data_IF_621501758127
#
_entry.id   IF_621501758127
#
_cell.length_a   1.000
_cell.length_b   1.000
_cell.length_c   1.000
_cell.angle_alpha   90.00
_cell.angle_beta   90.00
_cell.angle_gamma   90.00
#
_symmetry.space_group_name_H-M   'P 1'
#
loop_
_entity.id
_entity.type
_entity.pdbx_description
1 polymer ?
#
# COMPACT_ATOMS: atom_id res chain seq x y z
N UNK A 1 -5.92 -11.51 43.19
CA UNK A 1 -6.12 -10.48 41.68
C UNK A 1 -5.32 -10.76 40.79
N UNK A 2 -6.34 -12.06 40.02
CA UNK A 2 -5.63 -12.17 38.09
C UNK A 2 -5.30 -11.03 38.02
N UNK A 3 -4.14 -10.25 37.48
CA UNK A 3 -4.14 -9.17 36.21
C UNK A 3 -4.87 -9.62 34.83
N UNK A 4 -6.15 -9.16 34.42
CA UNK A 4 -6.70 -9.59 33.47
C UNK A 4 -5.03 -9.17 32.11
N UNK A 5 -5.38 -10.27 30.95
CA UNK A 5 -4.25 -9.96 30.31
C UNK A 5 -3.85 -8.96 29.72
N UNK A 6 -2.79 -8.47 29.18
CA UNK A 6 -3.06 -7.12 28.94
C UNK A 6 -3.45 -7.20 27.30
N UNK A 7 -4.62 -6.15 26.84
CA UNK A 7 -5.12 -5.96 25.49
C UNK A 7 -3.83 -5.92 24.55
N UNK A 8 -3.91 -6.87 23.44
CA UNK A 8 -2.92 -6.92 22.43
C UNK A 8 -3.33 -5.75 21.39
N UNK A 9 -4.22 -5.22 21.59
CA UNK A 9 -4.62 -4.42 20.67
C UNK A 9 -5.92 -3.32 21.34
N UNK A 10 -5.55 -2.36 20.89
CA UNK A 10 -6.14 -1.06 21.51
C UNK A 10 -7.88 -1.21 20.28
N UNK A 11 -8.92 -0.89 21.32
CA UNK A 11 -10.41 -1.19 21.37
C UNK A 11 -9.95 -0.33 19.64
N UNK A 12 -11.38 -1.01 18.70
CA UNK A 12 -11.34 -0.45 17.51
C UNK A 12 -12.82 -0.78 16.95
N UNK A 13 -13.20 0.03 16.53
CA UNK A 13 -14.61 0.35 15.69
C UNK A 13 -15.01 0.36 14.37
N UNK A 14 -15.65 -0.48 13.86
CA UNK A 14 -15.73 -0.81 12.43
C UNK A 14 -15.55 0.69 11.47
N UNK A 15 -15.45 0.40 10.31
CA UNK A 15 -15.16 1.33 9.38
C UNK A 15 -16.33 1.63 9.01
N UNK A 16 -16.98 2.90 8.71
CA UNK A 16 -17.50 3.46 7.71
C UNK A 16 -17.66 3.37 6.38
N UNK A 17 -19.01 2.75 6.06
CA UNK A 17 -19.36 1.99 4.78
C UNK A 17 -19.54 2.68 4.10
N UNK A 18 -18.98 3.76 2.57
CA UNK A 18 -18.98 3.83 1.75
C UNK A 18 -19.89 3.93 0.23
N UNK A 19 -20.52 2.72 0.38
CA UNK A 19 -21.05 2.26 -0.78
C UNK A 19 -22.18 3.18 -1.47
N UNK A 20 -22.95 3.63 -0.38
CA UNK A 20 -24.19 4.41 -0.77
C UNK A 20 -23.89 5.96 -1.08
N UNK A 21 -22.09 6.05 -1.45
CA UNK A 21 -21.53 7.49 -1.70
C UNK A 21 -21.48 6.99 -3.19
N UNK A 22 -21.64 5.70 -3.93
CA UNK A 22 -21.45 5.59 -5.18
C UNK A 22 -21.72 6.77 -5.80
N UNK A 23 -21.09 7.48 -6.59
CA UNK A 23 -21.71 8.27 -7.79
C UNK A 23 -22.30 9.63 -7.32
N UNK A 24 -21.84 9.83 -5.77
CA UNK A 24 -22.19 11.03 -5.00
C UNK A 24 -21.11 11.88 -4.77
N UNK A 25 -20.16 12.67 -5.88
CA UNK A 25 -19.08 13.67 -5.19
C UNK A 25 -19.27 14.14 -3.98
N UNK A 26 -20.01 15.06 -3.90
CA UNK A 26 -19.71 15.60 -3.07
C UNK A 26 -20.07 15.25 -1.34
N UNK A 27 -20.75 13.87 -1.83
CA UNK A 27 -20.61 13.17 -0.67
C UNK A 27 -19.81 11.87 -0.11
N UNK A 28 -18.84 11.89 -1.35
CA UNK A 28 -17.94 11.17 -1.14
C UNK A 28 -16.33 11.91 -0.30
N UNK A 29 -16.60 13.16 -1.46
CA UNK A 29 -15.31 14.80 -0.80
C UNK A 29 -15.54 14.52 0.84
N UNK A 30 -16.51 14.58 1.31
CA UNK A 30 -17.37 14.98 2.38
C UNK A 30 -16.56 13.88 3.07
N UNK A 31 -16.81 12.78 3.24
CA UNK A 31 -16.13 11.39 4.21
C UNK A 31 -14.95 11.08 3.76
N UNK A 32 -14.50 11.51 2.87
CA UNK A 32 -12.81 11.43 2.74
C UNK A 32 -12.30 12.54 3.46
N UNK A 33 -12.84 14.24 3.72
CA UNK A 33 -12.22 14.94 4.62
C UNK A 33 -12.81 14.86 6.22
N UNK A 34 -13.29 14.16 6.14
CA UNK A 34 -14.27 13.79 8.04
C UNK A 34 -12.82 12.27 8.10
N UNK A 35 -13.28 11.64 7.44
CA UNK A 35 -12.34 10.33 7.42
C UNK A 35 -11.45 9.42 7.55
N UNK A 36 -10.58 10.43 6.48
CA UNK A 36 -9.36 10.32 5.84
C UNK A 36 -8.90 9.03 4.86
N UNK A 37 -10.54 8.15 4.95
CA UNK A 37 -10.37 6.81 3.87
C UNK A 37 -11.76 6.70 3.38
N UNK A 38 -12.14 5.67 2.15
CA UNK A 38 -13.30 5.26 1.69
C UNK A 38 -13.16 3.48 1.86
N UNK A 39 -14.59 2.96 2.99
CA UNK A 39 -14.08 1.45 2.98
C UNK A 39 -15.13 1.17 1.80
N UNK A 40 -15.37 0.06 1.12
CA UNK A 40 -16.44 -0.28 0.67
C UNK A 40 -16.79 -1.78 0.31
N UNK A 41 -17.53 -2.34 0.68
CA UNK A 41 -17.84 -3.47 1.09
C UNK A 41 -18.57 -4.27 -0.56
N UNK A 42 -17.39 -5.26 -0.94
CA UNK A 42 -18.38 -5.81 -2.06
C UNK A 42 -18.70 -5.58 -3.39
N UNK A 43 -17.36 -4.79 -3.41
CA UNK A 43 -17.62 -4.00 -4.45
C UNK A 43 -16.40 -4.61 -5.93
N UNK A 44 -15.66 -5.08 -5.43
CA UNK A 44 -14.67 -5.25 -6.29
C UNK A 44 -14.96 -6.88 -7.07
N UNK A 45 -14.72 -7.62 -8.37
CA UNK A 45 -15.34 -8.65 -8.93
C UNK A 45 -14.82 -10.17 -7.97
N UNK A 46 -15.56 -10.57 -7.41
CA UNK A 46 -15.06 -11.92 -6.85
C UNK A 46 -13.91 -12.81 -7.39
N UNK A 47 -14.29 -12.78 -9.04
CA UNK A 47 -13.65 -14.40 -9.57
C UNK A 47 -12.41 -13.58 -9.93
N UNK A 48 -12.34 -11.96 -10.16
CA UNK A 48 -11.13 -11.22 -10.15
C UNK A 48 -10.32 -11.70 -9.36
N UNK A 49 -11.14 -11.45 -7.75
CA UNK A 49 -10.02 -11.47 -6.66
C UNK A 49 -9.37 -12.91 -6.55
N UNK A 50 -10.44 -13.61 -6.84
CA UNK A 50 -9.82 -15.57 -6.65
C UNK A 50 -9.05 -15.82 -7.87
N UNK A 51 -9.12 -15.17 -8.95
CA UNK A 51 -8.20 -15.65 -9.56
C UNK A 51 -6.45 -15.42 -9.36
N UNK A 52 -6.55 -13.85 -8.96
CA UNK A 52 -5.46 -13.26 -8.14
C UNK A 52 -5.04 -14.19 -6.48
N UNK A 53 -6.24 -14.17 -6.02
CA UNK A 53 -5.96 -15.10 -5.01
C UNK A 53 -5.06 -16.31 -5.32
N UNK A 54 -5.27 -17.13 -6.32
CA UNK A 54 -4.62 -18.49 -6.69
C UNK A 54 -3.04 -18.03 -7.23
N UNK A 55 -2.61 -17.04 -7.50
CA UNK A 55 -1.27 -16.73 -7.86
C UNK A 55 -0.66 -16.78 -6.82
N UNK A 56 -0.90 -16.24 -5.57
CA UNK A 56 -0.63 -16.03 -4.16
C UNK A 56 -1.13 -17.73 -3.56
N UNK A 57 -1.44 -18.62 -3.82
CA UNK A 57 -1.80 -19.77 -3.10
C UNK A 57 -0.83 -20.44 -3.78
N UNK A 58 -0.51 -20.58 -4.92
CA UNK A 58 0.59 -21.10 -6.46
C UNK A 58 1.91 -20.90 -5.77
N UNK A 59 1.96 -19.88 -5.39
CA UNK A 59 3.53 -19.20 -4.48
C UNK A 59 3.81 -19.85 -3.56
N UNK A 60 2.59 -20.02 -2.31
CA UNK A 60 2.73 -20.69 -1.48
C UNK A 60 3.09 -22.34 -1.07
N UNK A 61 2.68 -22.67 -2.35
CA UNK A 61 2.50 -23.93 -3.13
C UNK A 61 4.13 -24.45 -3.24
N UNK A 62 4.62 -23.42 -4.28
CA UNK A 62 5.82 -23.54 -4.53
C UNK A 62 7.10 -23.31 -3.35
N UNK A 63 6.73 -22.33 -2.28
CA UNK A 63 7.25 -22.77 -1.10
C UNK A 63 7.63 -23.83 -0.09
N UNK A 64 6.57 -24.56 -0.33
CA UNK A 64 5.74 -26.31 0.33
C UNK A 64 5.44 -25.41 1.29
N UNK A 65 4.82 -24.58 1.88
CA UNK A 65 4.42 -23.77 3.06
C UNK A 65 2.73 -23.83 3.02
N UNK A 66 2.19 -24.17 2.74
CA UNK A 66 1.01 -24.30 2.65
C UNK A 66 0.22 -25.23 1.36
N UNK A 67 -1.02 -25.90 1.36
CA UNK A 67 -1.55 -26.19 -0.11
C UNK A 67 -2.12 -25.46 -1.28
N UNK A 68 -1.31 -25.41 -2.11
CA UNK A 68 -2.12 -24.11 -3.48
C UNK A 68 -3.76 -24.42 -3.76
N UNK A 69 -4.17 -25.78 -3.21
CA UNK A 69 -5.78 -26.19 -3.32
C UNK A 69 -6.68 -25.49 -2.26
N UNK A 70 -5.85 -25.52 -1.29
CA UNK A 70 -6.44 -25.02 0.19
C UNK A 70 -7.70 -24.07 0.24
N UNK A 71 -8.89 -24.00 0.15
CA UNK A 71 -9.89 -23.13 0.35
C UNK A 71 -9.37 -21.83 1.29
N UNK A 72 -8.63 -22.31 2.83
CA UNK A 72 -8.55 -21.29 4.13
C UNK A 72 -7.00 -20.63 3.76
N UNK A 73 -6.42 -21.21 2.84
CA UNK A 73 -4.77 -21.15 3.23
C UNK A 73 -4.42 -20.92 4.07
N UNK A 74 -4.72 -22.31 4.88
CA UNK A 74 -3.93 -23.47 6.15
C UNK A 74 -2.38 -23.62 5.80
N UNK A 75 -1.45 -22.68 7.36
CA UNK A 75 -0.13 -22.83 6.98
C UNK A 75 0.00 -24.70 7.23
N UNK A 76 0.62 -25.29 6.81
CA UNK A 76 0.99 -26.47 7.25
C UNK A 76 2.23 -26.90 8.23
N UNK A 77 2.87 -25.80 8.45
CA UNK A 77 3.78 -25.87 9.52
C UNK A 77 5.49 -26.00 9.32
N UNK A 78 5.26 -26.23 8.06
CA UNK A 78 6.64 -25.88 7.50
C UNK A 78 7.63 -24.82 7.66
N UNK A 79 8.92 -25.02 7.03
CA UNK A 79 10.13 -23.99 7.54
C UNK A 79 9.32 -22.67 7.00
N UNK A 80 9.43 -21.73 7.35
CA UNK A 80 9.12 -20.42 6.51
C UNK A 80 10.61 -19.35 5.96
N UNK A 81 11.83 -19.81 6.41
CA UNK A 81 13.46 -19.51 5.92
C UNK A 81 13.19 -19.48 4.69
N UNK A 82 11.98 -19.78 3.43
CA UNK A 82 12.67 -19.06 2.07
C UNK A 82 11.69 -18.22 2.08
N UNK A 83 10.87 -17.70 3.02
CA UNK A 83 10.10 -16.90 2.36
C UNK A 83 10.96 -15.36 3.20
N UNK A 84 10.96 -14.34 2.44
CA UNK A 84 11.95 -12.98 2.06
C UNK A 84 11.62 -12.51 3.70
N UNK A 85 12.41 -11.92 4.45
CA UNK A 85 11.98 -10.87 5.31
C UNK A 85 11.34 -9.68 5.20
N UNK A 86 11.56 -9.01 3.64
CA UNK A 86 11.06 -7.95 3.46
C UNK A 86 10.04 -8.52 2.57
N UNK A 87 8.95 -7.90 2.71
CA UNK A 87 7.78 -8.22 2.21
C UNK A 87 7.79 -7.74 0.29
N UNK A 88 8.44 -6.57 0.19
CA UNK A 88 8.88 -6.24 -1.78
C UNK A 88 9.92 -7.11 -1.88
N UNK A 89 10.55 -8.10 -1.50
CA UNK A 89 11.74 -9.01 -2.26
C UNK A 89 11.62 -10.29 -2.60
N UNK A 90 10.02 -10.53 -2.48
CA UNK A 90 9.35 -11.67 -3.41
C UNK A 90 9.19 -11.98 -4.61
N UNK A 91 9.40 -13.28 -5.13
CA UNK A 91 9.24 -13.64 -6.22
C UNK A 91 8.01 -13.02 -7.46
N UNK A 92 7.23 -12.57 -6.42
CA UNK A 92 5.75 -12.13 -6.97
C UNK A 92 5.66 -10.47 -7.53
N UNK A 93 7.03 -9.86 -7.08
CA UNK A 93 7.42 -8.72 -7.30
C UNK A 93 8.07 -8.84 -8.44
N UNK A 94 9.03 -9.62 -8.52
CA UNK A 94 10.02 -9.80 -9.76
C UNK A 94 9.07 -10.38 -10.89
N UNK A 95 7.89 -10.85 -10.71
CA UNK A 95 6.97 -11.25 -11.89
C UNK A 95 5.83 -10.16 -12.14
N UNK A 96 6.08 -9.20 -11.44
CA UNK A 96 5.45 -8.55 -11.63
C UNK A 96 3.68 -8.50 -11.59
N UNK A 97 3.48 -9.48 -10.40
CA UNK A 97 2.02 -10.00 -10.35
C UNK A 97 0.98 -8.95 -9.95
N UNK A 98 1.29 -7.62 -9.64
CA UNK A 98 0.57 -6.29 -9.89
C UNK A 98 -0.35 -6.38 -10.98
N UNK A 99 0.31 -6.58 -12.11
CA UNK A 99 -0.43 -6.58 -13.17
C UNK A 99 -0.98 -6.66 -13.91
N UNK A 100 -1.95 -8.52 -13.01
CA UNK A 100 -2.86 -9.01 -12.80
C UNK A 100 -3.90 -8.25 -12.73
N UNK A 101 -3.92 -7.82 -11.43
CA UNK A 101 -5.04 -6.95 -10.70
C UNK A 101 -5.08 -5.34 -11.59
N UNK A 102 -4.06 -4.12 -11.96
CA UNK A 102 -3.98 -3.48 -12.47
C UNK A 102 -4.86 -3.52 -14.03
N UNK A 103 -4.25 -4.06 -14.83
CA UNK A 103 -5.06 -4.78 -15.78
C UNK A 103 -6.57 -5.30 -16.59
N UNK A 104 -6.89 -5.81 -15.14
CA UNK A 104 -8.11 -6.43 -15.21
C UNK A 104 -9.45 -4.92 -15.17
N UNK A 105 -10.16 -5.52 -16.75
CA UNK A 105 -11.52 -4.37 -16.80
C UNK A 105 -12.16 -4.97 -15.92
N UNK A 106 -12.55 -6.17 -15.24
CA UNK A 106 -13.59 -6.01 -14.20
C UNK A 106 -13.26 -5.28 -12.68
N UNK A 107 -12.22 -5.39 -12.27
CA UNK A 107 -11.42 -4.53 -10.91
C UNK A 107 -11.47 -2.94 -11.50
N UNK A 108 -11.19 -2.53 -13.00
CA UNK A 108 -11.05 -0.82 -13.31
C UNK A 108 -12.45 -0.35 -13.84
N UNK A 109 -13.40 -1.37 -13.70
CA UNK A 109 -14.62 -1.14 -13.58
C UNK A 109 -15.26 -0.13 -12.22
N UNK A 110 -14.95 -0.75 -11.12
CA UNK A 110 -15.17 -0.04 -10.10
C UNK A 110 -14.89 0.94 -9.79
N UNK A 111 -13.18 1.72 -9.92
CA UNK A 111 -12.62 2.70 -9.69
C UNK A 111 -12.93 3.64 -11.10
N UNK A 112 -13.39 3.32 -12.43
CA UNK A 112 -13.97 4.15 -13.32
C UNK A 112 -15.33 5.01 -12.61
N UNK A 113 -16.11 3.85 -11.83
CA UNK A 113 -17.40 4.54 -11.47
C UNK A 113 -17.11 5.51 -10.27
N UNK A 114 -15.89 5.18 -9.64
CA UNK A 114 -15.69 6.17 -8.13
C UNK A 114 -14.99 7.56 -9.01
N UNK A 115 -14.20 7.24 -9.72
CA UNK A 115 -13.23 8.06 -10.23
C UNK A 115 -13.72 9.58 -11.05
N UNK A 116 -15.17 8.26 -11.65
CA UNK A 116 -15.60 8.68 -13.14
C UNK A 116 -14.16 9.16 -14.54
N UNK A 117 -13.47 8.46 -14.34
CA UNK A 117 -12.60 8.41 -15.21
C UNK A 117 -12.00 7.17 -15.31
N UNK A 118 -10.55 6.26 -15.79
CA UNK A 118 -10.00 5.49 -15.98
C UNK A 118 -8.89 5.41 -14.90
N UNK A 119 -8.71 4.73 -13.89
CA UNK A 119 -7.45 4.25 -12.86
C UNK A 119 -6.41 4.74 -13.56
N UNK A 120 -5.16 5.47 -12.89
CA UNK A 120 -4.20 4.77 -12.64
C UNK A 120 -3.41 5.01 -11.65
N UNK A 121 -2.93 3.23 -11.99
CA UNK A 121 -1.86 2.57 -10.63
C UNK A 121 -0.88 3.12 -10.61
N UNK A 122 -0.19 3.76 -9.76
CA UNK A 122 1.27 4.00 -9.38
C UNK A 122 1.94 2.53 -9.12
N UNK A 123 2.69 2.12 -9.71
CA UNK A 123 4.13 1.46 -10.17
C UNK A 123 4.45 0.37 -8.24
N UNK A 124 3.62 0.80 -7.49
CA UNK A 124 4.19 0.27 -6.02
C UNK A 124 3.19 -0.47 -5.52
N UNK A 125 3.91 -1.81 -5.42
CA UNK A 125 2.82 -2.57 -5.11
C UNK A 125 3.02 -3.44 -4.04
N UNK A 126 2.94 -3.82 -2.60
CA UNK A 126 3.22 -4.22 -1.83
C UNK A 126 2.70 -6.12 -2.23
N UNK A 127 2.64 -7.12 -1.91
CA UNK A 127 2.33 -8.45 -1.97
C UNK A 127 2.42 -8.99 -0.97
N UNK A 128 1.23 -9.09 0.24
CA UNK A 128 1.36 -9.81 1.37
C UNK A 128 0.57 -11.07 1.55
N UNK A 129 1.34 -12.15 1.92
CA UNK A 129 1.21 -13.45 2.65
C UNK A 129 1.87 -13.52 3.79
N UNK A 130 1.00 -13.05 4.45
CA UNK A 130 1.68 -12.80 6.08
C UNK A 130 1.19 -14.16 7.28
N UNK A 131 2.42 -14.87 7.85
CA UNK A 131 1.87 -16.24 8.18
C UNK A 131 1.95 -16.37 9.56
N UNK A 132 1.60 -17.05 9.82
CA UNK A 132 0.81 -16.91 11.64
C UNK A 132 2.34 -16.96 12.35
N UNK A 133 1.89 -15.74 13.89
CA UNK A 133 3.44 -14.95 14.42
C UNK A 133 3.42 -16.22 14.77
N UNK A 134 4.85 -16.22 15.57
CA UNK A 134 5.49 -17.42 16.42
C UNK A 134 5.39 -16.58 17.98
N UNK A 135 5.61 -15.15 18.10
CA UNK A 135 5.23 -14.59 19.26
C UNK A 135 3.62 -14.40 19.00
N UNK A 136 3.05 -14.46 20.23
CA UNK A 136 1.67 -14.11 20.31
C UNK A 136 1.29 -13.30 21.66
N UNK A 137 2.32 -13.11 22.15
CA UNK A 137 2.07 -12.29 23.97
C UNK A 137 2.44 -10.99 23.59
N UNK A 138 2.85 -10.32 22.37
CA UNK A 138 3.10 -8.87 22.40
C UNK A 138 1.75 -8.05 21.34
N UNK A 139 2.32 -6.46 21.55
CA UNK A 139 1.17 -5.93 21.16
C UNK A 139 1.07 -6.20 19.23
N UNK A 140 -0.02 -6.50 18.82
CA UNK A 140 -0.36 -7.05 17.20
C UNK A 140 -0.10 -5.43 15.97
N UNK A 141 0.16 -4.53 16.32
CA UNK A 141 -0.13 -3.58 15.53
C UNK A 141 1.52 -3.43 14.79
N UNK A 142 2.12 -3.74 13.84
CA UNK A 142 3.35 -4.07 13.77
C UNK A 142 3.45 -2.48 12.58
N UNK A 143 4.08 -1.69 12.97
CA UNK A 143 4.79 -0.43 12.26
C UNK A 143 3.54 0.58 12.01
N UNK A 144 2.78 0.95 13.12
CA UNK A 144 2.38 2.25 12.86
C UNK A 144 3.27 3.72 12.18
N UNK A 145 2.34 4.30 10.99
CA UNK A 145 3.14 4.72 10.11
C UNK A 145 2.06 5.17 8.73
N UNK A 146 2.66 6.54 8.39
CA UNK A 146 1.68 7.54 7.46
C UNK A 146 2.99 7.47 5.69
N UNK A 147 2.34 6.66 4.67
CA UNK A 147 3.09 6.46 3.64
C UNK A 147 3.45 8.36 2.91
N UNK A 148 2.93 9.06 3.29
CA UNK A 148 3.22 10.49 2.82
C UNK A 148 4.60 10.80 2.91
N UNK A 149 5.10 10.24 4.15
CA UNK A 149 6.07 10.77 4.70
C UNK A 149 7.19 10.08 3.84
N UNK A 150 7.30 9.40 2.49
CA UNK A 150 8.08 8.37 2.02
C UNK A 150 7.54 9.19 0.15
N UNK A 151 6.70 9.21 0.26
CA UNK A 151 5.94 9.55 -1.02
C UNK A 151 5.97 11.23 -1.23
N UNK A 152 6.36 12.09 -0.77
CA UNK A 152 6.20 13.51 -1.39
C UNK A 152 6.24 13.95 -2.68
N UNK A 153 5.19 14.80 -3.30
CA UNK A 153 4.87 14.96 -4.32
C UNK A 153 4.11 14.44 -5.22
N UNK A 154 3.30 12.56 -4.84
CA UNK A 154 2.19 11.64 -5.07
C UNK A 154 1.35 12.05 -4.51
N UNK A 155 0.12 11.85 -5.43
CA UNK A 155 -1.09 12.42 -4.67
C UNK A 155 -2.01 11.06 -4.87
N UNK A 156 -1.47 10.01 -4.58
CA UNK A 156 -1.91 9.20 -4.51
C UNK A 156 -2.98 8.50 -3.25
N UNK A 157 -3.76 7.55 -3.85
CA UNK A 157 -4.56 6.66 -2.57
C UNK A 157 -4.11 5.62 -2.15
N UNK A 158 -3.40 5.21 -0.97
CA UNK A 158 -3.48 3.50 -0.81
C UNK A 158 -4.91 2.81 -0.92
N UNK A 159 -4.30 1.73 -1.94
CA UNK A 159 -5.56 1.23 -2.05
C UNK A 159 -5.32 -0.38 -1.72
N UNK A 160 -5.91 -0.54 -1.08
CA UNK A 160 -5.53 -2.20 0.37
C UNK A 160 -6.95 -3.10 -0.26
N UNK A 161 -6.65 -4.01 -0.76
CA UNK A 161 -7.16 -5.40 -1.13
C UNK A 161 -7.11 -6.52 -0.54
N UNK A 162 -8.32 -6.76 0.44
CA UNK A 162 -8.08 -8.31 0.53
C UNK A 162 -8.56 -9.31 -0.43
N UNK A 163 -7.71 -10.39 -0.71
CA UNK A 163 -7.58 -11.58 -1.26
C UNK A 163 -8.33 -12.91 -0.18
N UNK A 164 -8.54 -12.81 0.71
CA UNK A 164 -9.01 -14.16 1.79
C UNK A 164 -10.11 -13.36 2.30
N UNK A 165 -10.98 -13.90 3.26
CA UNK A 165 -11.58 -13.59 4.55
C UNK A 165 -10.64 -13.15 5.27
N UNK A 166 -10.20 -12.27 6.10
CA UNK A 166 -9.78 -11.90 7.08
C UNK A 166 -10.77 -11.53 8.65
N UNK A 167 -10.52 -12.74 8.92
CA UNK A 167 -11.40 -12.23 10.88
C UNK A 167 -10.02 -11.56 11.21
N UNK A 168 -10.34 -11.66 12.75
CA UNK A 168 -9.83 -10.44 13.37
C UNK A 168 -8.58 -11.53 13.93
N UNK A 169 -8.47 -12.71 14.11
CA UNK A 169 -7.31 -12.78 14.48
C UNK A 169 -6.67 -13.01 13.67
N UNK A 170 -6.54 -13.78 12.07
CA UNK A 170 -5.99 -13.72 11.09
C UNK A 170 -5.39 -12.07 10.86
N UNK A 171 -5.82 -10.97 11.56
CA UNK A 171 -5.38 -9.69 11.92
C UNK A 171 -5.79 -8.47 10.35
N UNK A 172 -4.93 -8.32 9.45
CA UNK A 172 -5.14 -7.35 8.90
C UNK A 172 -4.66 -6.10 8.81
N UNK A 173 -5.35 -5.38 8.43
CA UNK A 173 -4.99 -3.50 8.47
C UNK A 173 -5.68 -3.06 9.73
N UNK A 174 -4.94 -2.06 10.21
CA UNK A 174 -5.69 -0.88 11.10
C UNK A 174 -5.54 0.64 10.89
N UNK A 175 -6.32 1.45 10.92
CA UNK A 175 -5.82 2.55 10.70
C UNK A 175 -6.59 3.91 12.02
N UNK A 176 -6.20 4.96 11.97
CA UNK A 176 -6.65 6.25 12.67
C UNK A 176 -7.68 6.66 12.39
N UNK A 177 -8.96 7.13 12.33
CA UNK A 177 -9.89 7.91 11.38
C UNK A 177 -9.60 9.26 11.95
N UNK A 178 -10.12 10.23 10.68
CA UNK A 178 -10.03 11.74 10.78
C UNK A 178 -8.95 12.14 11.69
N UNK A 179 -7.20 11.61 10.91
CA UNK A 179 -6.08 12.05 11.22
C UNK A 179 -5.18 12.78 10.23
N UNK A 180 -5.70 12.56 9.09
CA UNK A 180 -5.26 12.68 7.48
C UNK A 180 -4.47 14.09 7.75
N UNK A 181 -5.14 14.57 8.22
CA UNK A 181 -5.46 15.78 8.08
C UNK A 181 -4.11 16.82 8.54
N UNK A 182 -3.26 16.57 9.36
CA UNK A 182 -2.36 17.12 10.95
C UNK A 182 -1.04 17.22 10.13
N UNK A 183 -1.38 16.59 9.29
CA UNK A 183 0.43 16.72 8.49
C UNK A 183 0.88 15.31 8.85
N UNK A 184 2.18 15.00 8.90
CA UNK A 184 3.05 13.85 9.17
C UNK A 184 2.79 13.79 10.54
N UNK A 185 3.03 12.89 11.04
CA UNK A 185 2.99 12.44 12.62
C UNK A 185 4.62 11.75 13.04
N UNK A 186 4.74 11.17 12.21
CA UNK A 186 6.55 10.98 12.54
C UNK A 186 7.51 11.49 12.72
N UNK A 187 8.09 11.12 13.71
CA UNK A 187 9.26 12.34 14.54
C UNK A 187 10.64 11.59 14.00
N UNK A 188 11.37 12.57 13.80
CA UNK A 188 12.75 12.26 12.67
C UNK A 188 14.26 12.10 13.67
N UNK A 189 15.10 11.10 13.50
CA UNK A 189 16.36 11.16 14.25
C UNK A 189 17.07 11.19 12.97
N UNK A 190 17.52 13.08 12.95
CA UNK A 190 18.44 12.95 11.71
C UNK A 190 17.53 12.64 10.13
N UNK A 191 18.15 12.03 9.35
CA UNK A 191 17.51 11.65 7.92
C UNK A 191 16.31 10.21 8.46
N UNK A 192 16.72 9.46 9.77
CA UNK A 192 15.40 8.45 9.99
C UNK A 192 14.12 8.82 10.26
N UNK A 193 13.54 8.29 9.90
CA UNK A 193 12.17 8.17 9.84
C UNK A 193 11.60 7.55 10.62
N UNK A 194 11.34 8.10 12.57
CA UNK A 194 10.54 6.89 12.94
C UNK A 194 9.49 6.45 13.17
N UNK A 195 9.03 4.99 13.47
CA UNK A 195 7.52 4.98 13.45
C UNK A 195 6.80 5.90 14.31
N UNK A 196 5.33 5.84 14.25
CA UNK A 196 4.67 6.66 15.07
C UNK A 196 4.60 5.81 16.53
N UNK A 197 4.88 6.58 17.32
CA UNK A 197 4.20 5.45 18.80
C UNK A 197 2.81 5.29 19.15
N UNK A 198 2.50 4.13 19.38
CA UNK A 198 0.98 4.08 19.73
C UNK A 198 0.20 5.25 20.81
N UNK A 199 1.18 5.46 21.92
CA UNK A 199 0.49 5.88 22.58
C UNK A 199 0.43 7.29 22.55
N UNK A 200 1.02 8.07 21.12
CA UNK A 200 0.47 9.67 20.70
C UNK A 200 -0.74 8.96 19.58
N UNK A 201 -1.42 8.36 19.46
CA UNK A 201 -2.11 7.90 18.91
C UNK A 201 -3.58 8.30 19.53
N UNK A 202 -4.79 8.81 19.27
CA UNK A 202 -6.16 9.16 19.99
C UNK A 202 -7.06 7.71 20.53
N UNK A 203 -7.14 7.67 21.46
CA UNK A 203 -8.15 6.51 21.73
C UNK A 203 -9.38 6.40 21.25
N UNK A 204 -9.96 5.25 20.58
CA UNK A 204 -11.58 5.27 20.07
C UNK A 204 -11.50 5.90 18.84
N UNK A 205 -10.09 6.30 17.99
CA UNK A 205 -9.90 6.37 16.12
C UNK A 205 -9.23 5.23 15.32
N UNK A 206 -8.98 4.52 16.36
CA UNK A 206 -8.28 3.25 15.52
C UNK A 206 -9.75 2.43 15.06
N UNK A 207 -10.00 1.72 13.48
CA UNK A 207 -10.99 1.81 12.71
C UNK A 207 -10.01 0.52 12.22
N UNK A 208 -10.99 -0.95 11.97
CA UNK A 208 -10.73 -2.23 11.68
C UNK A 208 -11.70 -2.99 11.17
N UNK A 209 -11.94 -4.27 10.44
CA UNK A 209 -13.06 -4.71 10.15
C UNK A 209 -13.11 -6.30 10.22
N UNK A 210 -14.14 -6.73 9.68
CA UNK A 210 -14.00 -8.29 9.63
C UNK A 210 -13.74 -8.13 8.06
N UNK A 211 -12.51 -8.63 6.97
CA UNK A 211 -12.28 -7.93 5.74
C UNK A 211 -12.80 -9.71 5.00
N UNK A 212 -13.31 -9.11 3.80
CA UNK A 212 -13.94 -10.30 3.04
C UNK A 212 -13.34 -9.84 1.39
N UNK A 213 -13.20 -11.01 0.68
CA UNK A 213 -13.32 -10.91 -0.85
C UNK A 213 -14.46 -10.33 -1.43
N UNK A 214 -13.88 -8.88 -2.20
CA UNK A 214 -14.64 -7.81 -3.14
C UNK A 214 -14.92 -6.79 -2.28
N UNK A 215 -14.27 -6.66 -1.11
CA UNK A 215 -14.12 -5.57 -0.08
C UNK A 215 -13.07 -4.60 -0.88
N UNK A 216 -13.29 -3.12 -0.71
CA UNK A 216 -11.84 -2.50 -0.42
C UNK A 216 -11.32 -1.12 0.33
N UNK A 217 -10.12 -1.15 0.42
CA UNK A 217 -10.40 0.17 1.39
C UNK A 217 -9.32 1.50 0.57
N UNK A 218 -9.57 2.64 0.48
CA UNK A 218 -8.76 3.62 0.28
C UNK A 218 -8.55 4.28 1.33
N UNK A 219 -7.46 4.60 1.10
CA UNK A 219 -7.09 5.87 2.28
C UNK A 219 -6.06 6.86 1.88
N UNK A 220 -6.22 8.21 2.46
CA UNK A 220 -4.82 9.51 2.51
C UNK A 220 -3.50 8.95 3.26
N UNK A 221 -2.37 8.99 2.41
CA UNK A 221 -1.23 8.80 2.44
C UNK A 221 -1.05 9.07 3.71
N UNK A 222 -1.47 10.36 4.39
CA UNK A 222 -1.24 10.78 5.95
C UNK A 222 -2.47 10.00 6.89
N UNK A 223 -2.96 9.31 6.58
CA UNK A 223 -3.62 8.56 7.47
C UNK A 223 -3.07 7.26 8.64
N UNK A 224 -2.60 7.63 9.73
CA UNK A 224 -2.05 6.52 10.30
C UNK A 224 -2.30 5.56 10.29
N UNK A 225 -1.36 3.90 9.62
CA UNK A 225 -2.34 2.57 9.78
C UNK A 225 -0.94 2.09 10.06
N UNK A 226 -1.54 0.91 10.53
CA UNK A 226 -0.71 -0.60 10.82
C UNK A 226 -1.44 -1.80 10.56
N UNK A 227 -0.02 -2.74 10.16
CA UNK A 227 -0.54 -4.32 9.85
C UNK A 227 -0.95 -4.82 11.39
N UNK A 228 -2.29 -5.65 11.36
CA UNK A 228 -2.12 -6.32 12.62
C UNK A 228 -1.44 -8.02 12.50
N UNK A 229 -0.48 -8.39 13.38
CA UNK A 229 -0.06 -9.54 13.43
C UNK A 229 -1.00 -10.76 13.61
N UNK A 230 -0.67 -11.77 12.55
CA UNK A 230 -1.50 -12.61 12.19
C UNK A 230 -1.41 -13.77 13.75
N UNK A 231 -2.61 -13.70 14.48
CA UNK A 231 -2.64 -15.14 15.60
C UNK A 231 -3.42 -16.36 15.02
N UNK A 232 -3.74 -16.27 13.90
CA UNK A 232 -4.39 -17.50 13.39
C UNK A 232 -3.63 -18.20 12.50
N UNK A 233 -4.40 -19.29 12.59
CA UNK A 233 -3.33 -20.95 11.69
C UNK A 233 -3.82 -20.73 10.22
N UNK A 234 -3.84 -19.68 9.75
CA UNK A 234 -3.82 -19.60 8.28
C UNK A 234 -2.88 -18.40 7.96
N UNK A 235 -2.40 -18.27 6.47
CA UNK A 235 -2.49 -16.88 5.79
C UNK A 235 -2.74 -15.92 6.04
N UNK A 236 -2.09 -14.92 5.93
CA UNK A 236 -3.11 -13.54 5.36
C UNK A 236 -2.94 -13.13 4.25
N UNK A 237 -3.69 -12.84 3.65
CA UNK A 237 -3.55 -13.01 1.87
C UNK A 237 -4.28 -11.55 1.45
N UNK A 238 -3.45 -10.20 1.16
CA UNK A 238 -3.67 -8.98 0.75
C UNK A 238 -2.94 -8.72 -0.16
N UNK A 239 -3.42 -7.29 -0.59
CA UNK A 239 -2.58 -6.48 -1.28
C UNK A 239 -2.64 -4.93 -1.20
N UNK A 240 -1.53 -4.41 -1.39
CA UNK A 240 -1.37 -2.82 -0.75
C UNK A 240 -0.91 -2.15 -1.88
N UNK A 241 -1.56 -1.59 -2.53
CA UNK A 241 -1.02 -0.84 -4.33
C UNK A 241 -1.71 0.87 -4.32
N UNK A 242 -1.02 1.77 -5.37
CA UNK A 242 -1.21 2.93 -5.08
C UNK A 242 -2.11 3.23 -6.35
N UNK A 243 -3.29 3.96 -6.23
CA UNK A 243 -4.27 4.33 -7.15
C UNK A 243 -4.58 6.02 -7.54
N UNK A 244 -4.67 6.46 -8.47
CA UNK A 244 -5.04 8.04 -8.70
C UNK A 244 -6.19 7.73 -9.43
N UNK A 245 -6.88 9.16 -9.88
CA UNK A 245 -7.61 9.18 -10.54
C UNK A 245 -6.17 9.62 -12.00
N UNK A 246 -7.59 9.22 -13.72
CA UNK A 246 -5.97 9.35 -14.84
C UNK A 246 -6.08 10.82 -14.80
N UNK A 247 -7.43 11.73 -14.52
CA UNK A 247 -7.01 13.23 -15.27
C UNK A 247 -6.80 13.85 -14.14
N UNK A 248 -6.59 13.35 -13.29
CA UNK A 248 -5.29 14.15 -12.14
C UNK A 248 -3.91 14.54 -12.39
N UNK A 249 -3.18 14.61 -11.81
CA UNK A 249 -1.73 15.17 -12.23
C UNK A 249 -1.05 13.80 -11.97
N UNK A 250 -0.96 12.95 -12.98
CA UNK A 250 -0.73 11.76 -12.47
C UNK A 250 0.64 12.02 -13.09
N UNK A 251 2.22 10.95 -12.11
CA UNK A 251 3.17 10.94 -12.67
C UNK A 251 3.89 10.68 -13.31
N UNK A 252 5.15 10.47 -14.44
CA UNK A 252 5.64 10.25 -15.32
C UNK A 252 6.09 9.09 -15.34
N UNK A 253 6.06 7.79 -15.40
CA UNK A 253 6.13 6.14 -15.54
C UNK A 253 6.90 5.96 -16.74
N UNK A 254 7.59 5.54 -16.74
CA UNK A 254 8.68 4.81 -17.77
C UNK A 254 10.23 4.69 -18.01
N UNK A 255 10.72 4.36 -18.94
CA UNK A 255 12.21 3.97 -18.62
C UNK A 255 12.64 5.64 -19.23
N UNK A 256 14.12 5.56 -18.58
CA UNK A 256 15.10 6.81 -18.72
C UNK A 256 15.67 6.34 -20.11
N UNK A 257 15.21 7.33 -21.15
CA UNK A 257 16.01 7.61 -22.74
C UNK A 257 17.53 8.29 -22.62
N UNK A 258 17.26 9.27 -21.63
CA UNK A 258 17.96 10.47 -20.86
C UNK A 258 18.24 11.08 -19.87
N UNK A 259 19.93 10.64 -18.94
CA UNK A 259 19.76 11.43 -17.94
C UNK A 259 20.92 12.29 -18.12
N UNK A 260 20.51 13.35 -16.97
CA UNK A 260 21.76 14.65 -16.99
C UNK A 260 21.89 15.36 -15.23
N UNK A 261 22.83 16.03 -14.95
CA UNK A 261 22.53 16.70 -13.54
C UNK A 261 21.55 17.77 -13.75
N UNK A 262 21.01 17.96 -14.48
CA UNK A 262 19.93 19.47 -15.23
C UNK A 262 18.64 18.96 -15.63
N UNK A 263 18.53 17.39 -16.09
CA UNK A 263 16.89 16.57 -16.29
C UNK A 263 17.09 15.14 -17.03
N UNK A 264 16.21 14.87 -17.25
CA UNK A 264 15.62 13.52 -17.44
C UNK A 264 14.41 13.41 -18.13
N UNK A 265 14.83 12.27 -20.04
CA UNK A 265 13.73 11.52 -20.48
C UNK A 265 13.42 10.64 -20.38
N UNK A 266 11.98 10.63 -20.16
CA UNK A 266 11.55 9.56 -19.47
C UNK A 266 10.55 9.14 -20.89
N UNK A 267 10.62 7.80 -21.10
CA UNK A 267 9.95 7.82 -22.80
C UNK A 267 10.32 8.96 -23.90
N UNK A 268 9.70 9.48 -24.18
CA UNK A 268 9.51 10.77 -24.78
C UNK A 268 9.62 11.97 -24.29
N UNK A 269 9.20 12.14 -22.51
CA UNK A 269 9.37 13.18 -22.22
C UNK A 269 10.46 13.66 -21.58
N UNK A 270 10.81 14.91 -21.87
CA UNK A 270 11.86 15.82 -21.03
C UNK A 270 11.56 16.48 -20.30
N UNK A 271 12.28 16.43 -18.89
CA UNK A 271 11.79 16.72 -17.91
C UNK A 271 13.22 17.77 -17.69
N UNK A 272 13.21 18.74 -16.29
CA UNK A 272 14.20 19.48 -15.85
C UNK A 272 14.40 19.17 -14.00
N UNK A 273 15.70 19.38 -13.81
CA UNK A 273 15.54 19.09 -12.34
C UNK A 273 16.05 20.90 -12.17
N UNK A 274 16.13 21.33 -10.71
CA UNK A 274 16.19 22.38 -10.26
C UNK A 274 16.75 22.02 -8.25
N UNK A 275 17.01 23.24 -7.78
CA UNK A 275 17.26 22.95 -6.37
C UNK A 275 16.17 22.43 -5.72
N UNK A 276 15.12 22.56 -5.74
CA UNK A 276 13.89 21.59 -5.47
C UNK A 276 13.69 20.15 -5.72
N UNK A 277 14.41 20.15 -6.60
CA UNK A 277 14.02 18.46 -7.13
C UNK A 277 14.47 17.31 -5.82
N UNK A 278 13.49 16.24 -5.45
CA UNK A 278 14.19 15.61 -4.76
C UNK A 278 14.10 14.02 -5.51
N UNK A 279 15.32 13.53 -5.93
CA UNK A 279 15.57 12.65 -6.64
C UNK A 279 15.85 11.25 -5.48
N UNK A 280 15.87 10.39 -5.41
CA UNK A 280 15.94 8.97 -4.49
C UNK A 280 17.64 8.60 -5.22
N UNK A 281 17.59 8.04 -4.08
CA UNK A 281 19.22 6.85 -4.52
C UNK A 281 18.21 5.70 -4.09
N UNK A 282 18.65 4.55 -4.45
CA UNK A 282 18.61 2.92 -4.32
C UNK A 282 17.90 2.47 -3.23
N UNK A 283 18.39 3.53 -2.05
CA UNK A 283 18.41 3.08 -0.60
C UNK A 283 17.52 4.03 0.12
N UNK A 284 16.75 4.93 -1.03
CA UNK A 284 15.61 5.91 -0.56
C UNK A 284 15.97 7.43 0.33
N UNK A 285 17.37 7.44 -0.15
CA UNK A 285 18.29 8.30 0.51
C UNK A 285 17.92 9.57 -0.62
N UNK A 286 17.51 10.53 0.10
CA UNK A 286 17.76 11.96 -1.28
C UNK A 286 19.15 11.98 -1.64
N UNK A 287 19.23 12.07 -3.00
CA UNK A 287 20.74 12.21 -3.85
C UNK A 287 21.00 13.34 -4.20
N UNK A 288 22.26 13.72 -4.16
CA UNK A 288 22.86 15.00 -5.30
C UNK A 288 22.57 15.53 -6.47
N UNK A 289 22.07 16.58 -6.78
CA UNK A 289 21.79 16.52 -8.28
C UNK A 289 22.84 15.98 -9.12
N UNK A 290 23.75 16.59 -8.88
CA UNK A 290 25.35 16.05 -9.43
C UNK A 290 25.87 14.37 -9.76
N UNK A 291 25.43 13.84 -8.97
CA UNK A 291 25.10 12.49 -9.00
C UNK A 291 24.26 11.50 -9.46
N UNK A 292 23.19 11.98 -10.32
CA UNK A 292 21.98 11.54 -10.85
C UNK A 292 22.40 10.72 -12.13
N UNK A 293 23.70 11.18 -12.89
CA UNK A 293 24.23 10.79 -13.84
C UNK A 293 24.99 9.08 -13.84
N UNK A 294 25.53 9.05 -12.10
CA UNK A 294 26.20 8.39 -11.97
C UNK A 294 25.62 6.83 -11.27
N UNK A 295 24.02 7.25 -11.18
CA UNK A 295 23.19 6.56 -10.18
C UNK A 295 22.33 5.76 -10.83
N UNK A 296 21.86 6.39 -11.68
CA UNK A 296 20.49 6.41 -12.95
C UNK A 296 20.94 6.05 -14.10
N UNK A 297 20.80 5.20 -15.13
CA UNK A 297 20.91 4.51 -16.65
C UNK A 297 19.84 4.46 -17.43
N UNK A 298 20.14 4.65 -18.59
CA UNK A 298 19.49 4.45 -19.83
C UNK A 298 19.07 3.33 -19.67
N UNK A 299 17.37 3.15 -19.60
CA UNK A 299 17.03 1.68 -20.03
C UNK A 299 16.28 1.49 -18.14
N UNK A 300 16.59 2.30 -17.46
CA UNK A 300 15.98 1.88 -16.05
C UNK A 300 14.34 2.51 -15.98
N UNK A 301 13.96 1.81 -15.45
CA UNK A 301 12.81 2.30 -15.12
C UNK A 301 12.14 3.20 -14.06
N UNK A 302 11.49 4.23 -14.30
CA UNK A 302 11.50 5.06 -13.44
C UNK A 302 10.34 6.25 -12.97
N UNK A 303 9.89 6.86 -11.85
CA UNK A 303 8.60 7.45 -11.88
C UNK A 303 9.12 8.74 -11.54
N UNK A 304 7.91 9.81 -12.04
CA UNK A 304 8.04 11.12 -11.39
C UNK A 304 7.41 11.92 -11.30
N UNK A 305 7.37 12.34 -10.09
CA UNK A 305 6.22 13.22 -10.13
C UNK A 305 6.43 14.72 -10.48
N UNK A 306 6.04 15.21 -11.04
CA UNK A 306 6.33 16.81 -11.75
C UNK A 306 5.34 17.85 -11.38
N UNK A 307 5.60 18.69 -11.88
CA UNK A 307 5.11 20.36 -12.02
C UNK A 307 5.20 20.95 -13.23
N UNK A 308 4.29 20.54 -14.22
CA UNK A 308 4.80 20.94 -15.98
C UNK A 308 6.07 20.11 -16.10
N UNK A 309 6.97 20.61 -16.57
CA UNK A 309 8.81 20.03 -16.74
C UNK A 309 9.20 19.55 -15.71
N UNK A 310 9.06 20.64 -14.52
CA UNK A 310 9.70 20.36 -13.44
C UNK A 310 9.75 19.21 -12.64
N UNK A 311 10.33 18.28 -12.38
CA UNK A 311 10.65 17.14 -11.50
C UNK A 311 10.45 17.91 -10.11
N UNK A 312 9.39 17.13 -9.11
CA UNK A 312 8.97 17.49 -7.98
C UNK A 312 9.55 16.34 -6.92
N UNK A 313 9.51 14.94 -7.34
CA UNK A 313 10.07 13.92 -7.02
C UNK A 313 10.59 12.71 -8.33
N UNK A 314 11.58 12.69 -8.03
CA UNK A 314 11.80 10.75 -8.81
C UNK A 314 12.52 9.91 -8.34
N UNK A 315 11.92 8.78 -8.55
CA UNK A 315 12.65 7.34 -7.81
C UNK A 315 12.72 6.15 -8.82
N UNK A 316 13.37 4.98 -8.74
CA UNK A 316 13.54 4.25 -9.40
C UNK A 316 12.27 3.28 -8.95
N UNK A 317 11.63 2.20 -10.21
CA UNK A 317 10.52 1.50 -9.90
C UNK A 317 11.40 0.01 -9.52
N UNK A 318 11.18 -0.46 -8.38
CA UNK A 318 11.82 -1.56 -7.73
C UNK A 318 10.51 -2.57 -8.01
#
# INVERSE_FOLDING_TARGET
>A
MTMAAPCLIPEMSEFNVSNHLLGDREGLKAAWERDGYWFFRDVLDKQAIAELRQIYMDYLGELGVADPQDPDALYNGADLSAMPAMVNETAMNERRVDRVLHRDPRIAAFFRRLFGCDPFWVPFTVHRQVPPARDRDTRRLEFIHQDGTYNDGLDFLICWIPLAEIAPDVGGLALVEGVHRRGSLHRKDGMKILPIAEADMEIGRWRSTHYRPGDVLLMDLNTPHSGITNHSDRFRLSVDTRIMPSNGNVPVVGTIAAVSADGVTIGDRALRFDATSFVRGLRGDQMPLADIPGRYRVGQEVIAAVTGDLVRNMRPIQ
#
